data_IF_158769044326
#
_entry.id   IF_158769044326
#
_cell.length_a   1.000
_cell.length_b   1.000
_cell.length_c   1.000
_cell.angle_alpha   90.00
_cell.angle_beta   90.00
_cell.angle_gamma   90.00
#
_symmetry.space_group_name_H-M   'P 1'
#
loop_
_entity.id
_entity.type
_entity.pdbx_description
1 polymer ?
#
# COMPACT_ATOMS: atom_id res chain seq x y z
N UNK A 1 15.63 -5.86 -32.03
CA UNK A 1 14.47 -6.99 -31.09
C UNK A 1 14.55 -5.78 -30.01
N UNK A 2 13.77 -5.45 -29.69
CA UNK A 2 12.87 -3.95 -28.54
C UNK A 2 13.40 -4.84 -27.34
N UNK A 3 14.15 -4.86 -26.56
CA UNK A 3 13.89 -5.51 -25.10
C UNK A 3 13.01 -4.50 -24.04
N UNK A 4 11.98 -4.72 -24.18
CA UNK A 4 11.09 -4.26 -23.03
C UNK A 4 11.53 -4.39 -21.90
N UNK A 5 12.27 -3.97 -21.47
CA UNK A 5 12.82 -4.31 -19.80
C UNK A 5 11.48 -3.67 -19.25
N UNK A 6 10.97 -4.48 -18.55
CA UNK A 6 9.89 -4.01 -17.49
C UNK A 6 10.03 -3.23 -16.48
N UNK A 7 9.19 -2.00 -16.78
CA UNK A 7 9.51 -0.77 -15.77
C UNK A 7 9.94 -1.59 -13.71
N UNK A 8 11.12 -0.75 -13.37
CA UNK A 8 11.78 -1.10 -12.14
C UNK A 8 10.70 -1.42 -10.91
N UNK A 9 9.46 -0.39 -11.37
CA UNK A 9 8.17 -0.77 -10.41
C UNK A 9 7.32 -1.93 -10.31
N UNK A 10 7.31 -2.37 -11.86
CA UNK A 10 6.21 -3.11 -12.33
C UNK A 10 6.40 -4.46 -11.77
N UNK A 11 8.23 -4.69 -11.84
CA UNK A 11 8.62 -5.89 -11.39
C UNK A 11 8.26 -6.14 -9.33
N UNK A 12 8.91 -5.12 -9.06
CA UNK A 12 8.47 -4.96 -7.97
C UNK A 12 7.16 -5.24 -7.41
N UNK A 13 6.25 -4.88 -7.77
CA UNK A 13 5.39 -4.63 -7.50
C UNK A 13 4.04 -6.72 -8.02
N UNK A 14 4.89 -7.17 -9.39
CA UNK A 14 4.93 -8.50 -9.11
C UNK A 14 5.14 -9.64 -8.78
N UNK A 15 6.60 -9.32 -7.84
CA UNK A 15 7.38 -10.01 -6.84
C UNK A 15 6.78 -9.53 -5.69
N UNK A 16 5.91 -8.47 -5.49
CA UNK A 16 5.33 -8.64 -4.13
C UNK A 16 3.89 -9.20 -4.41
N UNK A 17 3.40 -10.07 -5.42
CA UNK A 17 2.38 -10.88 -5.68
C UNK A 17 0.94 -9.56 -6.06
N UNK A 18 1.39 -8.82 -6.38
CA UNK A 18 0.08 -7.86 -7.14
C UNK A 18 0.29 -7.63 -8.45
N UNK A 19 -0.64 -7.86 -8.95
CA UNK A 19 -0.99 -8.08 -10.41
C UNK A 19 -1.39 -6.97 -10.91
N UNK A 20 -0.75 -6.09 -11.97
CA UNK A 20 -1.72 -4.78 -12.21
C UNK A 20 -2.43 -5.11 -13.66
N UNK A 21 -3.70 -4.46 -13.10
CA UNK A 21 -4.98 -4.94 -13.92
C UNK A 21 -5.46 -3.55 -15.11
N UNK A 22 -4.51 -2.60 -14.86
CA UNK A 22 -4.83 -1.19 -15.59
C UNK A 22 -4.68 -0.29 -15.09
N UNK A 23 -4.61 0.93 -15.84
CA UNK A 23 -4.30 2.45 -15.12
C UNK A 23 -5.48 2.71 -14.43
N UNK A 24 -5.13 3.99 -13.39
CA UNK A 24 -5.98 4.04 -12.74
C UNK A 24 -6.49 4.81 -12.98
N UNK A 25 -8.14 5.07 -12.32
CA UNK A 25 -8.94 6.11 -12.79
C UNK A 25 -9.10 7.31 -12.60
N UNK A 26 -9.48 8.38 -13.40
CA UNK A 26 -8.93 9.76 -13.76
C UNK A 26 -9.42 10.50 -11.91
N UNK A 27 -10.40 10.18 -11.67
CA UNK A 27 -10.84 10.32 -9.90
C UNK A 27 -10.28 10.33 -9.07
N UNK A 28 -8.81 9.34 -8.87
CA UNK A 28 -7.88 9.06 -8.06
C UNK A 28 -7.47 10.42 -7.17
N UNK A 29 -7.07 10.09 -5.91
CA UNK A 29 -6.80 11.12 -5.46
C UNK A 29 -5.62 12.32 -5.49
N UNK A 30 -5.42 13.39 -5.44
CA UNK A 30 -3.32 13.57 -5.55
C UNK A 30 -2.97 12.70 -4.70
N UNK A 31 -1.89 12.66 -5.27
CA UNK A 31 -0.42 11.49 -4.61
C UNK A 31 -0.15 12.30 -3.62
N UNK A 32 -0.06 13.49 -3.30
CA UNK A 32 0.65 14.60 -2.46
C UNK A 32 -0.32 14.29 -1.50
N UNK A 33 -1.89 14.31 -1.81
CA UNK A 33 -2.89 14.29 -0.53
C UNK A 33 -2.86 13.21 0.11
N UNK A 34 -2.76 11.80 -0.27
CA UNK A 34 -2.56 11.03 0.19
C UNK A 34 -1.20 10.48 1.15
N UNK A 35 -0.19 11.03 0.23
CA UNK A 35 1.39 10.73 1.44
C UNK A 35 1.20 12.03 2.63
N UNK A 36 0.35 13.02 2.11
CA UNK A 36 0.23 14.35 3.68
C UNK A 36 -0.83 13.10 4.67
N UNK A 37 -1.70 12.62 4.30
CA UNK A 37 -2.64 11.56 5.26
C UNK A 37 -2.45 10.78 5.77
N UNK A 38 -0.78 9.89 5.36
CA UNK A 38 -0.51 9.04 5.84
C UNK A 38 1.19 9.65 6.89
N UNK A 39 1.99 10.70 6.40
CA UNK A 39 3.16 10.99 7.07
C UNK A 39 2.80 12.71 7.84
N UNK A 40 1.83 13.23 7.98
CA UNK A 40 1.45 14.64 8.64
C UNK A 40 1.74 14.53 10.01
N UNK A 41 1.90 15.56 10.70
CA UNK A 41 2.35 15.98 11.72
C UNK A 41 1.02 15.19 12.85
N UNK A 42 -0.12 15.68 12.11
CA UNK A 42 -1.44 15.30 13.18
C UNK A 42 -1.92 13.66 12.79
N UNK A 43 -1.21 12.87 11.72
CA UNK A 43 -1.43 11.77 12.20
C UNK A 43 -1.76 10.58 12.94
N UNK A 44 -3.20 10.07 13.11
CA UNK A 44 -3.10 9.59 14.44
C UNK A 44 -3.10 7.49 13.39
N UNK A 45 -2.69 6.76 14.15
CA UNK A 45 -3.24 5.54 13.32
C UNK A 45 -3.69 4.61 14.04
N UNK A 46 -4.54 3.63 13.35
CA UNK A 46 -5.75 3.11 14.16
C UNK A 46 -5.22 1.88 14.27
N UNK A 47 -3.64 1.89 14.38
CA UNK A 47 -3.14 0.90 14.46
C UNK A 47 -1.52 0.89 15.26
N UNK A 48 -0.92 0.97 16.03
CA UNK A 48 0.37 1.01 16.61
C UNK A 48 0.95 -0.21 16.89
N UNK A 49 2.08 -0.62 16.13
CA UNK A 49 2.96 -2.46 16.63
C UNK A 49 4.38 -1.55 16.80
N UNK A 50 4.69 -1.68 17.97
CA UNK A 50 6.11 -2.01 18.50
C UNK A 50 7.06 -2.90 16.99
N UNK A 51 7.74 -2.27 16.86
CA UNK A 51 8.72 -2.66 15.76
C UNK A 51 9.60 -4.04 16.22
N UNK A 52 9.90 -3.56 17.87
CA UNK A 52 10.95 -4.77 18.88
C UNK A 52 9.44 -5.45 19.36
N UNK A 53 8.32 -5.73 19.03
CA UNK A 53 7.23 -6.66 19.19
C UNK A 53 7.56 -7.94 18.70
N UNK A 54 7.38 -9.10 19.36
CA UNK A 54 7.47 -10.60 19.15
C UNK A 54 6.44 -10.65 18.21
N UNK A 55 6.87 -11.10 16.54
CA UNK A 55 6.09 -11.01 15.62
C UNK A 55 5.37 -9.96 15.21
N UNK A 56 6.31 -8.53 15.20
CA UNK A 56 5.76 -7.24 14.59
C UNK A 56 5.18 -7.44 13.03
N UNK A 57 5.65 -8.52 12.46
CA UNK A 57 5.41 -7.77 10.86
C UNK A 57 4.66 -8.81 10.65
N UNK A 58 3.68 -10.02 11.29
CA UNK A 58 2.68 -10.85 11.24
C UNK A 58 1.70 -10.37 11.67
N UNK A 59 1.62 -9.42 12.87
CA UNK A 59 0.55 -8.41 13.48
C UNK A 59 0.62 -7.14 12.80
N UNK A 60 1.26 -6.63 11.45
CA UNK A 60 1.38 -5.83 10.74
C UNK A 60 -0.13 -6.09 10.01
N UNK A 61 0.97 -7.82 9.09
CA UNK A 61 -0.27 -7.80 8.38
C UNK A 61 -1.50 -8.30 8.46
N UNK A 62 -1.83 -8.50 9.43
CA UNK A 62 -3.25 -8.88 10.29
C UNK A 62 -4.07 -7.78 10.61
N UNK A 63 -3.33 -6.66 10.87
CA UNK A 63 -3.79 -5.53 11.58
C UNK A 63 -4.42 -4.42 10.50
N UNK A 64 -3.35 -4.44 9.19
CA UNK A 64 -3.23 -3.72 7.62
C UNK A 64 -4.82 -4.66 7.14
N UNK A 65 -4.72 -5.88 7.47
CA UNK A 65 -5.69 -6.66 5.81
C UNK A 65 -7.19 -6.23 7.17
N UNK A 66 -7.17 -6.43 8.13
CA UNK A 66 -8.53 -6.18 8.82
C UNK A 66 -8.89 -4.74 8.86
N UNK A 67 -8.22 -3.38 8.84
CA UNK A 67 -8.17 -2.28 8.69
C UNK A 67 -9.08 -2.42 6.91
N UNK A 68 -8.13 -2.61 5.85
CA UNK A 68 -8.44 -2.47 4.62
C UNK A 68 -9.57 -2.74 4.39
N UNK A 69 -10.06 -4.40 5.47
CA UNK A 69 -11.29 -5.11 5.03
C UNK A 69 -12.26 -3.73 5.38
N UNK A 70 -12.55 -3.62 6.49
CA UNK A 70 -13.49 -2.43 6.87
C UNK A 70 -13.52 -1.25 6.32
N UNK A 71 -12.27 -0.45 6.07
CA UNK A 71 -12.64 0.37 4.97
C UNK A 71 -12.82 0.34 3.50
N UNK A 72 -13.49 -1.12 3.55
CA UNK A 72 -13.92 -1.47 2.03
C UNK A 72 -12.90 -0.65 0.78
N UNK A 73 -11.75 -1.11 1.27
CA UNK A 73 -10.34 -0.60 0.22
C UNK A 73 -10.53 -1.39 -1.39
N UNK A 74 -11.00 -3.10 -1.06
CA UNK A 74 -10.87 -3.62 -2.73
C UNK A 74 -12.37 -3.18 -3.02
N UNK A 75 -12.62 -3.23 -4.27
CA UNK A 75 -13.87 -3.85 -4.92
C UNK A 75 -14.30 -5.09 -4.78
N UNK A 76 -15.38 -5.61 -5.46
CA UNK A 76 -16.17 -6.45 -5.42
C UNK A 76 -14.94 -7.55 -6.47
N UNK A 77 -14.01 -7.60 -7.29
CA UNK A 77 -12.69 -8.28 -7.95
C UNK A 77 -11.70 -8.49 -7.04
N UNK A 78 -11.41 -7.89 -5.70
CA UNK A 78 -10.16 -7.44 -5.06
C UNK A 78 -9.75 -6.80 -5.68
N UNK A 79 -9.78 -5.71 -6.42
CA UNK A 79 -8.91 -4.50 -7.18
C UNK A 79 -8.62 -3.46 -6.06
N UNK A 80 -7.76 -2.74 -6.03
CA UNK A 80 -7.61 -1.27 -5.61
C UNK A 80 -6.23 -0.65 -6.05
N UNK A 81 -6.03 0.58 -5.69
CA UNK A 81 -4.89 1.17 -6.19
C UNK A 81 -4.06 1.30 -5.48
N UNK A 82 -2.43 1.20 -5.76
CA UNK A 82 -1.51 1.21 -4.95
C UNK A 82 -0.17 2.47 -5.56
N UNK A 83 0.23 3.23 -4.87
CA UNK A 83 1.49 4.06 -5.31
C UNK A 83 2.84 2.75 -4.94
N UNK A 84 3.57 2.31 -6.40
CA UNK A 84 4.08 1.49 -5.94
C UNK A 84 5.32 1.76 -5.15
N UNK A 85 5.50 0.05 -4.32
CA UNK A 85 6.35 0.67 -2.71
C UNK A 85 7.63 0.67 -3.32
N UNK A 86 8.30 1.64 -2.33
CA UNK A 86 9.79 1.45 -2.38
C UNK A 86 10.05 3.16 -3.11
N UNK A 87 11.23 3.16 -3.37
CA UNK A 87 12.25 4.50 -3.74
C UNK A 87 11.60 5.28 -5.14
N UNK A 88 10.92 6.52 -4.88
CA UNK A 88 10.31 7.04 -6.17
C UNK A 88 9.04 6.65 -6.88
N UNK A 89 8.42 5.94 -6.43
CA UNK A 89 7.13 4.87 -6.37
C UNK A 89 5.79 6.32 -6.82
N UNK A 90 6.02 7.32 -5.85
CA UNK A 90 5.19 8.42 -5.79
C UNK A 90 5.17 9.30 -7.53
N UNK A 91 6.17 9.16 -7.72
CA UNK A 91 6.64 9.65 -9.23
C UNK A 91 6.00 9.02 -10.53
N UNK A 92 5.51 8.01 -10.23
CA UNK A 92 4.52 6.90 -11.05
C UNK A 92 3.12 7.45 -11.19
N UNK A 93 2.72 7.79 -9.99
CA UNK A 93 1.34 8.05 -9.46
C UNK A 93 0.74 6.43 -9.11
N UNK A 94 -0.75 6.40 -8.97
CA UNK A 94 -1.65 5.67 -8.95
C UNK A 94 -1.41 4.56 -9.79
N UNK A 95 -1.70 2.73 -9.58
CA UNK A 95 -1.42 2.00 -10.35
C UNK A 95 -2.61 0.95 -9.96
N UNK A 96 -3.76 0.72 -10.79
CA UNK A 96 -4.81 -0.37 -10.55
C UNK A 96 -3.82 -2.02 -10.36
N UNK A 97 -4.29 -2.51 -9.26
CA UNK A 97 -3.96 -3.55 -8.58
C UNK A 97 -4.41 -4.69 -8.06
N UNK A 98 -4.46 -5.87 -8.66
CA UNK A 98 -4.93 -7.28 -7.78
C UNK A 98 -4.15 -7.71 -6.86
N UNK A 99 -4.42 -7.54 -5.49
CA UNK A 99 -3.99 -8.83 -4.57
C UNK A 99 -3.49 -10.51 -5.15
N UNK A 100 -2.59 -11.34 -5.84
CA UNK A 100 -3.64 -12.26 -5.92
C UNK A 100 -2.73 -13.41 -4.86
N UNK A 101 -2.61 -12.93 -3.72
CA UNK A 101 -1.67 -13.65 -2.91
C UNK A 101 -3.03 -13.86 -1.64
N UNK A 102 -3.06 -12.29 -1.08
CA UNK A 102 -4.66 -12.32 -0.49
C UNK A 102 -4.45 -12.09 0.43
N UNK A 103 -3.16 -12.08 1.28
CA UNK A 103 -2.86 -11.95 2.35
C UNK A 103 -1.21 -11.63 2.98
N UNK A 104 -0.82 -11.13 3.91
CA UNK A 104 0.42 -10.97 4.21
C UNK A 104 1.06 -9.94 3.73
N UNK A 105 0.31 -8.70 2.93
CA UNK A 105 0.79 -8.00 1.92
C UNK A 105 1.97 -7.09 2.42
N UNK A 106 1.75 -6.21 3.88
CA UNK A 106 3.08 -5.48 4.13
C UNK A 106 4.61 -6.33 4.09
N UNK A 107 4.74 -7.90 4.30
CA UNK A 107 5.47 -8.47 4.62
C UNK A 107 5.94 -9.06 3.63
N UNK A 108 4.95 -8.96 2.66
CA UNK A 108 5.62 -9.64 1.21
C UNK A 108 6.30 -8.21 0.28
N UNK A 109 5.88 -6.99 0.73
CA UNK A 109 6.60 -5.34 0.12
C UNK A 109 7.90 -5.41 0.64
N UNK A 110 7.88 -5.81 2.08
CA UNK A 110 8.93 -5.57 2.79
C UNK A 110 10.09 -6.67 2.28
N UNK A 111 9.61 -7.48 2.33
CA UNK A 111 10.80 -8.99 1.37
C UNK A 111 11.35 -8.30 0.02
N UNK A 112 10.44 -7.20 -0.77
CA UNK A 112 11.22 -6.82 -2.03
C UNK A 112 12.12 -5.44 -1.81
N UNK A 113 11.08 -4.76 -1.00
CA UNK A 113 11.55 -2.94 -0.92
C UNK A 113 12.81 -3.09 -0.09
N UNK A 114 12.54 -3.80 1.12
CA UNK A 114 13.39 -3.70 2.54
C UNK A 114 12.71 -3.03 3.52
N UNK A 115 11.27 -2.34 3.08
CA UNK A 115 10.49 -1.71 4.31
C UNK A 115 8.71 -2.26 3.61
N UNK A 116 8.00 -2.17 5.10
CA UNK A 116 6.49 -2.44 4.73
C UNK A 116 5.75 -1.63 4.48
N UNK A 117 6.38 -0.27 3.86
CA UNK A 117 5.44 0.90 3.89
C UNK A 117 5.13 0.63 2.36
N UNK A 118 3.78 1.13 2.46
CA UNK A 118 3.42 1.29 1.12
C UNK A 118 1.48 2.40 1.14
N UNK A 119 1.41 2.74 0.05
CA UNK A 119 0.01 3.58 0.50
C UNK A 119 -0.98 2.93 -0.61
N UNK A 120 -2.31 2.64 0.09
CA UNK A 120 -3.33 1.78 -0.65
C UNK A 120 -4.64 2.75 -0.85
N UNK A 121 -5.12 3.03 -1.95
CA UNK A 121 -6.79 3.33 -1.87
C UNK A 121 -7.37 2.95 -2.75
N UNK A 122 -9.16 2.60 -2.37
CA UNK A 122 -9.90 1.93 -2.85
C UNK A 122 -9.90 2.81 -4.39
N UNK A 123 -10.74 2.02 -5.63
CA UNK A 123 -10.86 2.03 -6.91
C UNK A 123 -11.72 3.32 -7.00
N UNK A 124 -12.84 3.83 -5.61
CA UNK A 124 -13.49 5.16 -5.67
C UNK A 124 -12.69 6.34 -5.31
N UNK A 125 -11.21 6.19 -4.95
CA UNK A 125 -10.48 7.13 -4.68
C UNK A 125 -10.69 7.37 -3.08
N UNK A 126 -11.77 7.17 -2.72
CA UNK A 126 -12.56 7.77 -1.29
C UNK A 126 -11.95 7.28 -0.14
N UNK A 127 -11.30 6.26 0.27
CA UNK A 127 -10.74 5.53 0.96
C UNK A 127 -8.99 4.98 1.00
N UNK A 128 -8.34 5.62 1.76
CA UNK A 128 -7.12 4.82 1.97
C UNK A 128 -6.73 3.95 3.25
N UNK A 129 -6.04 3.19 3.26
CA UNK A 129 -5.62 2.25 4.18
C UNK A 129 -3.73 2.37 3.73
N UNK A 130 -2.85 2.74 4.94
CA UNK A 130 -1.53 2.48 4.11
C UNK A 130 -0.70 1.73 5.75
N UNK A 131 -0.05 1.17 5.72
CA UNK A 131 1.67 0.81 6.37
C UNK A 131 2.49 2.12 6.19
N UNK A 132 2.65 2.55 7.42
CA UNK A 132 4.33 3.38 7.33
C UNK A 132 4.83 2.80 8.98
N UNK A 133 6.22 3.40 8.91
CA UNK A 133 7.13 3.37 9.68
C UNK A 133 7.61 4.30 10.27
N UNK A 134 7.10 4.60 11.80
CA UNK A 134 7.24 5.74 12.75
C UNK A 134 8.25 5.47 13.50
N UNK A 135 9.60 5.87 13.42
CA UNK A 135 10.36 5.90 14.57
C UNK A 135 11.32 4.29 15.20
N UNK A 136 10.19 3.72 15.91
CA UNK A 136 10.30 2.45 16.76
C UNK A 136 9.00 1.85 16.43
N UNK A 137 7.84 2.26 15.39
CA UNK A 137 6.61 1.42 15.31
C UNK A 137 6.34 1.32 14.42
N UNK A 138 5.32 0.39 13.55
CA UNK A 138 4.60 0.30 12.57
C UNK A 138 3.53 0.89 12.83
N UNK A 139 2.49 1.05 11.58
CA UNK A 139 1.52 2.17 11.98
C UNK A 139 0.55 1.47 10.60
N UNK A 140 -0.55 1.51 11.03
CA UNK A 140 -2.23 1.39 10.00
C UNK A 140 -2.42 2.41 10.01
N UNK A 141 -2.33 3.07 8.70
CA UNK A 141 -3.39 5.09 9.14
C UNK A 141 -4.41 4.39 7.66
N UNK A 142 -5.85 4.99 7.97
CA UNK A 142 -6.40 4.47 7.56
C UNK A 142 -7.11 6.34 7.35
N UNK A 143 -8.11 6.37 6.23
CA UNK A 143 -8.50 7.77 5.77
C UNK A 143 -9.52 8.10 4.77
N UNK A 144 -10.24 8.72 4.55
CA UNK A 144 -11.21 9.26 4.38
C UNK A 144 -11.23 10.84 3.30
N UNK A 145 -11.23 10.72 1.93
CA UNK A 145 -10.84 11.97 1.06
C UNK A 145 -12.49 12.74 0.81
#
# INVERSE_FOLDING_TARGET
>A
MNDRRVPEWRDVLERCGLEVTGDAPPDAPPVNSAIYAVNGVEVEPVATIPDSAPHASDKLDEAWHHHASQAALYDEKGEFLVLPPGPGGSRIGWVRVKDTVGKNLPSRISGVTGSPEFIAVSLDGRRLCAASVEEYDYWVVVHEF
#
